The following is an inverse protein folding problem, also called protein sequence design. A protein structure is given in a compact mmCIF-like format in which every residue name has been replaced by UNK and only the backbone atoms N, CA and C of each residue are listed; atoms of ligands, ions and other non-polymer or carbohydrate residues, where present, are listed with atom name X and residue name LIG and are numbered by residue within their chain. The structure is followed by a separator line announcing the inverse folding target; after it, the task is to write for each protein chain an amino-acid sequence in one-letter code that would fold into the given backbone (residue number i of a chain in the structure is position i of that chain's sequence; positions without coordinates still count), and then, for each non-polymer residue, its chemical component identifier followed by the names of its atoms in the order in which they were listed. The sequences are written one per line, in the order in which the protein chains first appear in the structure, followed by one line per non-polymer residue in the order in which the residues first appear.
data_IF_569967802998
#
_entry.id   IF_569967802998
#
_cell.length_a   1.000
_cell.length_b   1.000
_cell.length_c   1.000
_cell.angle_alpha   90.00
_cell.angle_beta   90.00
_cell.angle_gamma   90.00
#
_symmetry.space_group_name_H-M   'P 1'
#
loop_
_entity.id
_entity.type
_entity.pdbx_description
1 polymer ?
#
# COMPACT_ATOMS: atom_id res chain seq x y z
N UNK A 1 3.73 -13.52 -14.49
CA UNK A 1 4.63 -12.66 -13.60
C UNK A 1 5.56 -12.50 -14.64
N UNK A 2 5.97 -11.61 -15.07
CA UNK A 2 7.03 -11.15 -15.91
C UNK A 2 8.76 -11.95 -15.47
N UNK A 3 9.13 -12.04 -16.32
CA UNK A 3 10.75 -12.62 -15.69
C UNK A 3 11.75 -12.13 -15.05
N UNK A 4 11.25 -10.95 -14.82
CA UNK A 4 11.96 -10.00 -13.82
C UNK A 4 11.16 -9.99 -12.72
N UNK A 5 10.13 -10.66 -12.32
CA UNK A 5 9.41 -10.54 -11.25
C UNK A 5 8.52 -9.78 -10.84
N UNK A 6 8.36 -9.43 -12.00
CA UNK A 6 7.13 -8.08 -12.00
C UNK A 6 5.62 -8.80 -12.30
N UNK A 7 4.70 -8.01 -11.75
CA UNK A 7 3.46 -8.73 -11.75
C UNK A 7 2.24 -7.38 -11.81
N UNK A 8 1.46 -7.53 -13.07
CA UNK A 8 0.52 -6.46 -12.74
C UNK A 8 -0.87 -6.80 -12.26
N UNK A 9 -1.19 -6.15 -11.77
CA UNK A 9 -2.90 -5.94 -10.91
C UNK A 9 -3.44 -5.59 -12.14
N UNK A 10 -4.77 -6.69 -12.48
CA UNK A 10 -5.72 -6.37 -12.97
C UNK A 10 -6.38 -5.27 -12.79
N UNK A 11 -6.69 -4.70 -14.16
CA UNK A 11 -7.73 -3.30 -14.31
C UNK A 11 -9.02 -3.21 -12.83
N UNK A 12 -9.83 -3.96 -12.81
CA UNK A 12 -10.48 -4.34 -11.97
C UNK A 12 -10.53 -4.36 -10.83
N UNK A 13 -9.05 -4.55 -9.66
CA UNK A 13 -9.15 -4.46 -8.85
C UNK A 13 -7.96 -3.42 -8.37
N UNK A 14 -7.56 -2.55 -9.50
CA UNK A 14 -7.33 -1.69 -9.62
C UNK A 14 -8.05 0.03 -9.23
N UNK A 15 -9.60 -0.27 -10.15
CA UNK A 15 -10.32 0.47 -9.96
C UNK A 15 -11.25 0.53 -8.80
N UNK A 16 -11.19 -0.77 -7.89
CA UNK A 16 -11.84 -1.32 -6.37
C UNK A 16 -11.02 -0.78 -5.76
N UNK A 17 -9.87 -0.60 -5.41
CA UNK A 17 -8.72 -0.03 -4.63
C UNK A 17 -8.36 1.60 -4.95
N UNK A 18 -9.16 2.09 -5.68
CA UNK A 18 -8.65 3.72 -5.82
C UNK A 18 -7.30 4.08 -6.25
N UNK A 19 -6.54 3.04 -6.97
CA UNK A 19 -5.61 3.51 -7.55
C UNK A 19 -4.61 3.80 -8.59
N UNK A 20 -4.95 5.25 -8.56
CA UNK A 20 -4.36 6.17 -9.83
C UNK A 20 -3.36 6.22 -9.95
N UNK A 21 -3.07 6.40 -11.15
CA UNK A 21 -1.26 6.66 -12.01
C UNK A 21 0.25 5.74 -11.54
N UNK A 22 0.83 6.09 -10.78
CA UNK A 22 1.85 5.50 -10.07
C UNK A 22 0.97 5.64 -8.70
N UNK A 23 1.41 3.89 -7.90
CA UNK A 23 0.78 4.05 -6.77
C UNK A 23 2.42 2.77 -5.69
N UNK A 24 2.34 3.24 -4.44
CA UNK A 24 3.24 2.43 -3.73
C UNK A 24 2.26 1.47 -2.91
N UNK A 25 2.91 0.23 -2.21
CA UNK A 25 2.90 -0.63 -1.65
C UNK A 25 3.81 -1.11 -0.96
N UNK A 26 3.59 -1.60 0.36
CA UNK A 26 4.08 -2.05 1.32
C UNK A 26 3.93 -4.00 0.94
N UNK A 27 5.25 -4.65 0.89
CA UNK A 27 5.15 -6.16 0.47
C UNK A 27 5.43 -7.27 1.50
N UNK A 28 4.26 -7.58 1.75
CA UNK A 28 4.67 -8.94 3.11
C UNK A 28 4.05 -9.93 2.74
N UNK A 29 5.02 -10.98 3.28
CA UNK A 29 4.96 -12.10 3.23
C UNK A 29 4.05 -13.19 3.98
N UNK A 30 2.77 -13.92 3.87
CA UNK A 30 2.60 -14.29 4.70
C UNK A 30 2.14 -15.82 4.19
N UNK A 31 2.69 -16.87 4.90
CA UNK A 31 2.78 -18.33 4.66
C UNK A 31 3.24 -18.19 2.83
N UNK A 32 2.43 -18.54 2.21
CA UNK A 32 2.79 -18.92 0.83
C UNK A 32 2.01 -17.55 0.06
N UNK A 33 1.64 -16.96 0.36
CA UNK A 33 0.92 -15.90 0.03
C UNK A 33 1.72 -14.43 0.03
N UNK A 34 1.77 -13.39 -0.90
CA UNK A 34 2.36 -12.21 -1.06
C UNK A 34 0.94 -11.37 -1.01
N UNK A 35 1.04 -10.73 0.07
CA UNK A 35 0.40 -9.40 0.83
C UNK A 35 0.68 -8.19 0.39
N UNK A 36 0.16 -7.35 -1.09
CA UNK A 36 0.14 -6.24 -0.95
C UNK A 36 -0.37 -5.42 -0.43
N UNK A 37 -0.54 -4.09 0.53
CA UNK A 37 -0.54 -3.03 1.16
C UNK A 37 -1.06 -1.52 0.88
N UNK A 38 -1.59 -1.03 0.10
CA UNK A 38 -1.70 0.18 -0.31
C UNK A 38 -0.85 1.25 0.30
N UNK A 39 -0.34 2.13 0.10
CA UNK A 39 0.65 3.19 0.97
C UNK A 39 -0.57 4.40 0.49
N UNK A 40 -0.36 5.31 1.38
CA UNK A 40 -1.08 6.74 1.03
C UNK A 40 -0.20 7.77 1.47
N UNK A 41 0.43 8.12 0.35
CA UNK A 41 1.76 8.90 0.03
C UNK A 41 0.79 10.60 0.55
N UNK A 42 1.59 10.82 1.74
CA UNK A 42 0.88 12.32 2.27
C UNK A 42 2.03 13.30 2.20
N UNK A 43 1.75 14.66 1.33
CA UNK A 43 3.07 15.45 1.45
C UNK A 43 3.34 16.15 2.28
N UNK A 44 4.72 16.38 2.88
CA UNK A 44 5.08 16.44 4.09
C UNK A 44 4.77 17.68 4.54
N UNK A 45 3.82 18.60 3.86
CA UNK A 45 3.15 19.98 4.55
C UNK A 45 1.84 19.39 4.94
N UNK A 46 1.43 18.55 4.49
CA UNK A 46 -0.15 18.08 4.89
C UNK A 46 0.11 17.08 5.90
N UNK A 47 1.58 16.47 6.46
CA UNK A 47 1.06 15.13 7.63
C UNK A 47 1.14 16.71 8.83
N UNK A 48 0.11 15.64 9.50
CA UNK A 48 -0.38 16.54 11.04
C UNK A 48 0.85 15.34 11.94
N UNK A 49 1.58 16.00 12.68
CA UNK A 49 1.99 15.42 13.69
C UNK A 49 1.26 14.39 14.51
N UNK A 50 1.20 12.63 14.11
CA UNK A 50 0.99 11.83 14.78
C UNK A 50 0.78 12.16 16.60
N UNK A 51 0.07 12.76 17.52
CA UNK A 51 0.39 12.59 18.55
C UNK A 51 0.18 10.84 19.11
N UNK A 52 1.22 10.52 19.34
CA UNK A 52 0.50 8.83 19.84
C UNK A 52 -0.31 8.72 21.32
N UNK A 53 -1.77 8.85 20.72
CA UNK A 53 -2.34 8.27 22.21
C UNK A 53 -2.00 7.46 22.66
N UNK A 54 -0.98 7.04 23.82
CA UNK A 54 -0.84 6.22 24.69
C UNK A 54 -2.17 5.65 25.33
N UNK A 55 -2.53 4.71 24.86
CA UNK A 55 -3.58 4.20 25.92
C UNK A 55 -3.00 3.23 26.75
N UNK A 56 -2.92 4.54 27.98
CA UNK A 56 -2.50 3.55 29.29
C UNK A 56 -3.87 3.11 29.88
N UNK A 57 -3.37 1.91 30.01
CA UNK A 57 -4.14 0.59 30.48
C UNK A 57 -4.43 0.83 31.94
#
# INVERSE_FOLDING_TARGET
MSPNGRVTLPAETRRALGLEGESFFEVHQQGSAIVLRPVAMVPLERARPRTSRKRTS
#
